data_IF_795519662945
#
_entry.id   IF_795519662945
#
_cell.length_a   1.000
_cell.length_b   1.000
_cell.length_c   1.000
_cell.angle_alpha   90.00
_cell.angle_beta   90.00
_cell.angle_gamma   90.00
#
_symmetry.space_group_name_H-M   'P 1'
#
loop_
_entity.id
_entity.type
_entity.pdbx_description
1 polymer ?
#
# COMPACT_ATOMS: atom_id res chain seq x y z
N UNK A 1 7.85 2.85 -7.38
CA UNK A 1 9.56 2.63 -7.05
C UNK A 1 9.68 1.34 -8.53
N UNK A 2 9.10 -0.01 -7.92
CA UNK A 2 9.84 -1.08 -8.35
C UNK A 2 9.28 -1.03 -9.83
N UNK A 3 8.20 -0.10 -10.40
CA UNK A 3 7.81 0.02 -11.77
C UNK A 3 8.37 1.02 -12.72
N UNK A 4 9.33 1.64 -12.23
CA UNK A 4 9.83 2.78 -12.56
C UNK A 4 10.50 2.44 -14.05
N UNK A 5 10.73 3.12 -15.13
CA UNK A 5 11.21 2.92 -16.47
C UNK A 5 12.44 3.80 -16.04
N UNK A 6 13.96 2.79 -16.39
CA UNK A 6 14.51 3.57 -16.18
C UNK A 6 15.58 4.67 -17.99
N UNK A 7 16.22 5.21 -17.55
CA UNK A 7 16.56 6.52 -19.10
C UNK A 7 17.81 7.30 -18.32
N UNK A 8 18.34 8.07 -19.17
CA UNK A 8 18.97 8.92 -18.84
C UNK A 8 18.31 10.45 -18.45
N UNK A 9 18.82 10.52 -16.92
CA UNK A 9 18.09 11.81 -16.36
C UNK A 9 17.04 11.03 -16.08
N UNK A 10 16.51 10.27 -16.11
CA UNK A 10 15.45 9.67 -15.27
C UNK A 10 15.64 9.60 -13.46
N UNK A 11 14.89 10.28 -13.02
CA UNK A 11 14.99 9.93 -11.47
C UNK A 11 13.83 9.04 -10.84
N UNK A 12 13.58 8.83 -10.31
CA UNK A 12 12.76 7.91 -9.32
C UNK A 12 11.90 8.47 -8.17
N UNK A 13 10.45 8.63 -8.42
CA UNK A 13 9.92 9.58 -7.79
C UNK A 13 9.22 8.95 -6.22
N UNK A 14 10.11 9.16 -4.98
CA UNK A 14 9.59 8.64 -3.90
C UNK A 14 8.59 9.68 -3.07
N UNK A 15 7.71 10.67 -3.85
CA UNK A 15 7.66 11.68 -2.69
C UNK A 15 5.90 11.31 -2.08
N UNK A 16 5.23 9.64 -2.60
CA UNK A 16 4.19 9.07 -1.36
C UNK A 16 5.00 7.74 -1.38
N UNK A 17 6.11 7.56 -1.02
CA UNK A 17 6.75 6.14 -0.67
C UNK A 17 5.87 6.05 0.37
N UNK A 18 6.39 7.14 1.44
CA UNK A 18 5.81 6.88 2.87
C UNK A 18 4.44 6.81 3.38
N UNK A 19 3.66 7.58 2.29
CA UNK A 19 2.20 7.15 2.22
C UNK A 19 1.95 5.67 2.23
N UNK A 20 2.58 5.40 1.48
CA UNK A 20 2.47 3.82 0.91
C UNK A 20 2.59 3.40 2.43
N UNK A 21 3.86 2.81 2.45
CA UNK A 21 4.20 2.59 4.20
C UNK A 21 3.35 2.45 5.32
N UNK A 22 2.78 3.73 5.22
CA UNK A 22 2.07 4.16 6.20
C UNK A 22 0.66 3.03 6.30
N UNK A 23 -0.10 3.37 4.93
CA UNK A 23 -1.24 2.39 4.38
C UNK A 23 -0.77 1.08 5.08
N UNK A 24 0.26 0.22 4.71
CA UNK A 24 0.80 -1.26 4.71
C UNK A 24 0.71 -0.95 6.63
N UNK A 25 1.35 -0.48 7.33
CA UNK A 25 1.49 0.16 8.88
C UNK A 25 -0.27 -0.05 9.74
N UNK A 26 -1.12 0.89 9.10
CA UNK A 26 -2.29 0.96 9.29
C UNK A 26 -2.80 0.04 9.82
N UNK A 27 -3.03 -1.40 8.74
CA UNK A 27 -3.26 -2.90 9.60
C UNK A 27 -2.80 -3.43 10.60
N UNK A 28 -1.47 -2.87 11.21
CA UNK A 28 -1.24 -3.21 12.31
C UNK A 28 -1.56 -2.36 13.54
N UNK A 29 -2.13 -1.10 13.10
CA UNK A 29 -2.76 -0.23 14.21
C UNK A 29 -4.35 -0.81 14.57
N UNK A 30 -4.83 -1.54 13.65
CA UNK A 30 -6.34 -2.15 13.47
C UNK A 30 -6.09 -3.23 14.16
N UNK A 31 -5.02 -3.81 14.79
CA UNK A 31 -4.56 -5.30 15.27
C UNK A 31 -5.21 -6.54 13.86
N UNK A 32 -4.71 -6.08 13.29
CA UNK A 32 -4.47 -6.61 11.66
C UNK A 32 -3.02 -7.01 10.95
N UNK A 33 -2.67 -8.15 10.46
CA UNK A 33 -1.21 -8.54 10.10
C UNK A 33 -1.31 -7.79 9.03
N UNK A 34 -0.10 -7.09 9.03
CA UNK A 34 0.73 -6.54 7.51
C UNK A 34 0.26 -7.03 6.59
N UNK A 35 -0.30 -7.18 5.43
CA UNK A 35 -0.57 -7.66 4.51
C UNK A 35 0.95 -7.75 3.21
N UNK A 36 1.48 -7.12 3.67
CA UNK A 36 3.25 -7.55 2.99
C UNK A 36 4.25 -8.17 3.75
N UNK A 37 3.47 -8.70 5.31
CA UNK A 37 4.52 -9.55 5.84
C UNK A 37 4.52 -10.71 5.47
N UNK A 38 5.67 -11.72 5.38
CA UNK A 38 5.82 -13.03 5.23
C UNK A 38 6.00 -13.71 3.93
N UNK A 39 6.63 -15.03 3.82
CA UNK A 39 6.70 -15.73 2.31
C UNK A 39 5.02 -16.06 1.87
N UNK A 40 3.99 -15.79 2.65
CA UNK A 40 2.56 -16.25 2.04
C UNK A 40 1.72 -14.69 2.25
N UNK A 41 2.40 -13.47 2.35
CA UNK A 41 2.17 -12.54 2.09
C UNK A 41 1.65 -11.46 0.68
N UNK A 42 1.46 -10.89 0.70
CA UNK A 42 1.35 -9.64 -0.55
C UNK A 42 2.60 -9.55 -1.15
N UNK A 43 3.23 -9.50 -2.16
CA UNK A 43 4.65 -9.10 -3.03
C UNK A 43 4.41 -7.50 -3.25
N UNK A 44 4.71 -6.14 -2.47
CA UNK A 44 4.95 -5.13 -2.63
C UNK A 44 5.07 -4.97 -4.62
N UNK A 45 5.69 -5.30 -5.15
CA UNK A 45 5.94 -5.50 -6.38
C UNK A 45 4.87 -5.60 -7.39
N UNK A 46 3.88 -6.64 -7.04
CA UNK A 46 2.97 -7.38 -8.02
C UNK A 46 1.51 -7.79 -7.60
N UNK A 47 1.16 -7.41 -6.23
CA UNK A 47 -0.32 -7.28 -5.55
C UNK A 47 -1.19 -6.32 -6.49
N UNK A 48 -2.25 -6.78 -6.70
CA UNK A 48 -3.31 -6.35 -6.93
C UNK A 48 -4.45 -5.52 -5.66
N UNK A 49 -5.08 -4.39 -5.90
CA UNK A 49 -5.93 -3.47 -4.91
C UNK A 49 -6.87 -4.37 -4.31
N UNK A 50 -7.42 -5.33 -4.68
CA UNK A 50 -8.61 -6.17 -4.92
C UNK A 50 -7.89 -7.70 -3.55
N UNK A 51 -6.78 -7.90 -3.93
CA UNK A 51 -6.22 -8.43 -2.65
C UNK A 51 -5.85 -8.17 -1.65
N UNK A 52 -6.09 -7.18 -1.28
CA UNK A 52 -6.29 -6.84 -0.03
C UNK A 52 -7.05 -7.03 1.12
N UNK A 53 -7.04 -7.62 2.13
CA UNK A 53 -7.80 -8.14 3.10
C UNK A 53 -8.51 -7.01 3.45
N UNK A 54 -9.91 -6.83 4.09
CA UNK A 54 -10.86 -5.76 4.28
C UNK A 54 -10.30 -5.47 6.20
N UNK A 55 -10.22 -4.07 6.26
CA UNK A 55 -10.29 -4.02 7.57
C UNK A 55 -11.65 -4.19 8.36
N UNK A 56 -11.51 -4.64 10.00
CA UNK A 56 -12.62 -5.05 10.01
C UNK A 56 -13.64 -3.74 10.16
N UNK A 57 -14.57 -4.27 10.29
CA UNK A 57 -16.49 -3.20 10.37
C UNK A 57 -16.43 -2.22 11.54
N UNK A 58 -15.31 -2.37 12.34
CA UNK A 58 -14.98 -1.36 13.57
C UNK A 58 -14.75 -0.45 13.37
N UNK A 59 -13.73 -0.35 12.48
CA UNK A 59 -13.46 0.87 11.73
C UNK A 59 -13.96 1.86 10.93
N UNK A 60 -13.77 3.20 10.94
CA UNK A 60 -14.64 3.84 10.14
C UNK A 60 -14.29 3.81 9.01
N UNK A 61 -15.60 3.86 7.98
CA UNK A 61 -15.34 3.93 6.98
C UNK A 61 -14.47 4.51 5.98
N UNK A 62 -14.46 5.98 6.27
CA UNK A 62 -13.91 7.27 5.91
C UNK A 62 -12.11 6.74 6.32
N UNK A 63 -11.74 6.06 7.50
CA UNK A 63 -10.62 4.94 7.80
C UNK A 63 -9.93 4.13 6.55
N UNK A 64 -11.47 3.32 6.70
CA UNK A 64 -10.91 2.18 5.70
C UNK A 64 -10.58 2.77 4.19
N UNK A 65 -11.40 3.73 3.75
CA UNK A 65 -11.00 4.50 2.15
C UNK A 65 -9.61 5.11 2.07
N UNK A 66 -9.48 5.44 3.60
CA UNK A 66 -7.79 6.41 3.68
C UNK A 66 -6.81 5.24 3.48
N UNK A 67 -6.95 4.12 4.03
CA UNK A 67 -6.04 2.97 3.96
C UNK A 67 -5.62 2.47 2.36
N UNK A 68 -7.09 2.36 1.74
CA UNK A 68 -7.05 1.61 1.01
C UNK A 68 -6.39 2.49 -0.78
N UNK A 69 -7.05 3.77 -0.31
CA UNK A 69 -5.67 4.99 -1.11
C UNK A 69 -4.63 5.02 -0.87
N UNK A 70 -4.25 5.18 0.23
CA UNK A 70 -2.57 5.04 0.61
C UNK A 70 -1.84 3.82 0.21
N UNK A 71 -2.89 2.69 -0.23
CA UNK A 71 -1.73 1.71 -1.17
C UNK A 71 -2.42 1.29 -2.45
N UNK A 72 -2.91 2.34 -3.05
CA UNK A 72 -3.09 1.99 -4.73
C UNK A 72 -1.39 2.08 -5.20
N UNK A 73 -1.83 1.09 -6.04
CA UNK A 73 -0.19 1.11 -6.85
C UNK A 73 0.30 1.95 -7.41
N UNK A 74 -0.54 3.16 -8.33
CA UNK A 74 -0.65 4.38 -8.77
C UNK A 74 -0.34 5.09 -8.10
N UNK A 75 0.56 5.88 -7.63
CA UNK A 75 0.99 6.95 -7.06
C UNK A 75 0.35 8.63 -7.86
N UNK A 76 -0.12 8.40 -8.88
CA UNK A 76 -1.15 9.89 -9.55
C UNK A 76 -2.47 9.56 -9.11
N UNK A 77 -2.75 8.06 -8.72
CA UNK A 77 -3.74 8.21 -8.13
C UNK A 77 -4.69 8.75 -6.58
#
# INVERSE_FOLDING_TARGET
VATAVPGPGVMIDYSKADAWAVGAIAYELFSQPNPFYSSQGLESRTYQEKQLPPLPAAVPEDVQLVVKLLLRRNSRK
#
